data_IF_839440472035
#
_entry.id   IF_839440472035
#
_cell.length_a   1.000
_cell.length_b   1.000
_cell.length_c   1.000
_cell.angle_alpha   90.00
_cell.angle_beta   90.00
_cell.angle_gamma   90.00
#
_symmetry.space_group_name_H-M   'P 1'
#
loop_
_entity.id
_entity.type
_entity.pdbx_description
1 polymer ?
#
# COMPACT_ATOMS: atom_id res chain seq x y z
N UNK A 1 -26.97 13.22 6.09
CA UNK A 1 -26.19 12.08 4.95
C UNK A 1 -25.44 13.07 3.85
N UNK A 2 -23.69 13.67 4.42
CA UNK A 2 -23.39 14.49 3.35
C UNK A 2 -22.32 13.46 2.01
N UNK A 3 -23.35 13.21 1.11
CA UNK A 3 -22.70 12.74 0.15
C UNK A 3 -20.96 13.49 -0.37
N UNK A 4 -20.25 12.98 0.26
CA UNK A 4 -18.93 13.50 -0.55
C UNK A 4 -18.44 13.12 -1.77
N UNK A 5 -18.62 14.47 -2.44
CA UNK A 5 -18.11 14.09 -4.24
C UNK A 5 -16.83 13.89 -4.19
N UNK A 6 -16.88 12.49 -4.73
CA UNK A 6 -15.87 11.87 -4.84
C UNK A 6 -15.20 12.59 -6.16
N UNK A 7 -13.96 13.03 -5.60
CA UNK A 7 -13.18 13.87 -7.01
C UNK A 7 -12.84 13.52 -8.19
N UNK A 8 -13.72 13.55 -9.14
CA UNK A 8 -12.78 12.43 -10.22
C UNK A 8 -11.81 13.02 -10.67
N UNK A 9 -10.35 11.79 -10.27
CA UNK A 9 -9.12 12.02 -10.54
C UNK A 9 -8.72 11.25 -12.06
N UNK A 10 -8.30 12.84 -12.46
CA UNK A 10 -7.94 12.99 -14.24
C UNK A 10 -7.04 12.26 -14.33
N UNK A 11 -6.25 11.34 -15.35
CA UNK A 11 -5.15 10.77 -15.54
C UNK A 11 -4.46 12.10 -16.21
N UNK A 12 -3.32 11.79 -15.93
CA UNK A 12 -2.19 13.30 -17.00
C UNK A 12 -0.78 13.55 -15.70
N UNK A 13 -0.41 14.91 -16.29
CA UNK A 13 0.87 15.14 -15.59
C UNK A 13 0.46 16.36 -13.78
N UNK A 14 -1.33 16.22 -14.00
CA UNK A 14 -1.45 17.16 -12.78
C UNK A 14 -1.15 16.06 -11.68
N UNK A 15 -1.86 14.87 -12.03
CA UNK A 15 -2.18 13.38 -10.81
C UNK A 15 -0.77 13.10 -10.11
N UNK A 16 -1.07 13.39 -8.85
CA UNK A 16 0.21 13.05 -7.82
C UNK A 16 -0.08 11.46 -7.68
N UNK A 17 0.64 10.31 -8.27
CA UNK A 17 0.46 8.66 -7.14
C UNK A 17 1.99 8.99 -6.26
N UNK A 18 1.65 8.71 -4.85
CA UNK A 18 2.61 7.89 -4.22
C UNK A 18 2.66 6.43 -3.97
N UNK A 19 3.99 6.36 -4.09
CA UNK A 19 3.77 4.33 -3.90
C UNK A 19 4.36 4.12 -2.42
N UNK A 20 4.37 3.51 -1.76
CA UNK A 20 5.42 2.74 -0.55
C UNK A 20 5.34 1.34 -0.93
N UNK A 21 7.34 1.46 -1.27
CA UNK A 21 8.01 0.43 -1.73
C UNK A 21 8.21 0.69 -3.12
N UNK A 22 9.74 0.10 -3.42
CA UNK A 22 10.44 1.07 -4.55
C UNK A 22 11.67 -0.32 -4.88
N UNK A 23 10.99 -1.66 -4.92
CA UNK A 23 10.97 -2.65 -5.50
C UNK A 23 10.81 -2.81 -6.99
N UNK A 24 11.23 -3.94 -7.91
CA UNK A 24 11.00 -4.34 -9.06
C UNK A 24 9.60 -3.82 -9.51
N UNK A 25 8.53 -4.13 -9.09
CA UNK A 25 7.54 -4.24 -9.34
C UNK A 25 7.03 -2.84 -9.14
N UNK A 26 7.26 -2.29 -8.43
CA UNK A 26 6.98 -0.32 -8.34
C UNK A 26 8.04 0.01 -9.96
N UNK A 27 8.91 -0.19 -10.14
CA UNK A 27 9.86 -0.14 -11.13
C UNK A 27 8.54 -0.23 -11.98
N UNK A 28 8.23 -1.15 -12.38
CA UNK A 28 7.51 -1.90 -13.57
C UNK A 28 6.16 -0.97 -13.74
N UNK A 29 5.98 -0.28 -12.61
CA UNK A 29 4.09 0.45 -12.68
C UNK A 29 5.32 1.90 -13.05
N UNK A 30 6.08 2.31 -12.54
CA UNK A 30 6.98 3.58 -13.02
C UNK A 30 7.04 3.51 -14.46
N UNK A 31 7.29 2.77 -15.20
CA UNK A 31 7.24 2.52 -16.68
C UNK A 31 6.01 2.61 -17.66
N UNK A 32 5.44 1.93 -17.02
CA UNK A 32 3.83 2.38 -17.73
C UNK A 32 3.23 3.94 -17.27
N UNK A 33 3.37 4.55 -16.02
CA UNK A 33 2.57 5.56 -15.85
C UNK A 33 3.47 6.90 -16.42
N UNK A 34 5.11 6.49 -17.08
CA UNK A 34 5.40 7.21 -17.89
C UNK A 34 5.00 7.78 -18.90
N UNK A 35 4.29 6.61 -19.95
CA UNK A 35 3.86 6.05 -20.86
C UNK A 35 2.04 7.13 -20.55
N UNK A 36 2.00 7.11 -19.73
CA UNK A 36 0.52 7.64 -19.36
C UNK A 36 0.74 9.01 -18.69
N UNK A 37 2.10 9.75 -19.12
CA UNK A 37 2.29 11.10 -18.71
C UNK A 37 1.90 11.20 -17.16
N UNK A 38 1.97 10.58 -16.37
CA UNK A 38 1.21 10.06 -14.45
C UNK A 38 2.58 10.71 -13.61
N UNK A 39 2.59 11.51 -12.56
CA UNK A 39 3.46 11.50 -12.00
C UNK A 39 3.65 10.75 -10.56
N UNK A 40 4.69 9.95 -10.68
CA UNK A 40 4.93 8.95 -9.78
C UNK A 40 6.57 9.40 -8.17
N UNK A 41 5.63 9.47 -7.81
CA UNK A 41 6.71 9.57 -6.13
C UNK A 41 6.63 8.13 -5.31
N UNK A 42 7.88 7.66 -4.92
CA UNK A 42 8.23 6.55 -4.52
C UNK A 42 8.72 7.15 -2.73
N UNK A 43 8.42 5.87 -1.38
CA UNK A 43 8.95 5.62 -0.61
C UNK A 43 9.27 4.26 -0.10
N UNK A 44 10.87 4.31 -0.23
CA UNK A 44 11.35 3.12 0.43
C UNK A 44 12.49 3.24 1.44
N UNK A 45 12.73 2.12 2.11
CA UNK A 45 13.85 2.27 3.65
C UNK A 45 15.16 2.35 2.50
N UNK A 46 15.33 1.37 1.35
CA UNK A 46 16.31 1.34 0.87
C UNK A 46 16.74 2.49 0.11
N UNK A 47 17.99 2.80 -0.10
CA UNK A 47 18.67 4.32 -0.57
C UNK A 47 19.17 3.79 -2.13
N UNK A 48 19.15 2.43 -2.19
CA UNK A 48 19.14 2.10 -3.84
C UNK A 48 18.08 1.69 -3.97
N UNK A 49 16.92 1.59 -3.60
CA UNK A 49 15.98 1.23 -4.20
C UNK A 49 15.66 1.22 -5.74
N UNK A 50 14.89 -0.03 -6.71
CA UNK A 50 15.07 -0.09 -7.97
C UNK A 50 14.74 1.37 -8.40
N UNK A 51 13.75 2.07 -7.60
CA UNK A 51 12.53 3.28 -8.24
C UNK A 51 13.21 4.20 -8.33
N UNK A 52 14.46 4.18 -7.57
CA UNK A 52 15.21 5.86 -7.20
C UNK A 52 15.04 6.58 -8.43
N UNK A 53 15.74 6.17 -9.14
CA UNK A 53 16.25 7.01 -10.52
C UNK A 53 15.35 7.30 -11.70
N UNK A 54 14.37 6.42 -11.35
CA UNK A 54 13.05 7.08 -12.49
C UNK A 54 11.89 7.45 -11.53
N UNK A 55 11.45 7.90 -10.65
CA UNK A 55 10.58 7.97 -9.74
C UNK A 55 11.07 10.06 -10.49
N UNK A 56 9.52 10.68 -9.64
CA UNK A 56 9.77 12.40 -9.79
C UNK A 56 10.36 12.71 -8.32
N UNK A 57 9.67 12.25 -7.54
CA UNK A 57 10.54 11.94 -6.19
C UNK A 57 10.82 10.92 -5.41
N UNK A 58 12.18 10.57 -4.73
CA UNK A 58 12.15 9.56 -4.04
C UNK A 58 12.45 9.74 -2.60
N UNK A 59 11.52 9.61 -1.70
CA UNK A 59 11.93 9.69 -0.33
C UNK A 59 12.31 8.31 0.40
N UNK A 60 13.80 8.38 0.96
CA UNK A 60 14.13 7.22 2.21
C UNK A 60 13.25 7.52 3.11
N UNK A 61 12.44 6.53 3.92
CA UNK A 61 12.21 6.27 5.06
C UNK A 61 11.23 4.93 5.10
N UNK A 62 11.01 4.89 6.41
CA UNK A 62 10.51 3.42 7.11
C UNK A 62 8.98 3.32 6.80
N UNK A 63 8.63 2.64 6.24
CA UNK A 63 7.30 2.24 5.95
C UNK A 63 5.82 1.84 6.83
N UNK A 64 6.88 1.54 7.93
CA UNK A 64 6.11 1.14 9.01
C UNK A 64 5.74 2.22 10.03
N UNK A 65 6.42 3.22 9.72
CA UNK A 65 6.79 4.76 10.78
C UNK A 65 5.42 5.37 10.42
N UNK A 66 4.19 5.30 10.78
CA UNK A 66 3.11 5.98 10.57
C UNK A 66 3.25 7.98 10.29
N UNK A 67 4.55 8.40 11.14
CA UNK A 67 4.52 9.91 10.59
C UNK A 67 5.13 10.11 9.62
N UNK A 68 6.02 9.15 8.95
CA UNK A 68 6.71 8.91 7.85
C UNK A 68 5.71 8.99 6.62
N UNK A 69 5.00 8.15 7.14
CA UNK A 69 3.78 7.81 5.52
C UNK A 69 3.00 9.16 5.50
N UNK A 70 2.46 9.63 6.33
CA UNK A 70 1.68 10.60 6.66
C UNK A 70 2.39 11.46 6.12
N UNK A 71 3.52 12.06 6.42
CA UNK A 71 4.00 13.30 5.74
C UNK A 71 4.77 12.97 4.13
N UNK A 72 4.79 11.98 3.75
CA UNK A 72 5.07 11.61 2.49
C UNK A 72 3.73 11.52 1.80
N UNK A 73 2.60 11.29 2.23
CA UNK A 73 1.29 10.93 1.32
C UNK A 73 0.50 12.64 1.32
N UNK A 74 0.57 13.25 2.18
CA UNK A 74 -0.46 13.99 2.47
C UNK A 74 -0.38 15.33 1.07
N UNK A 75 0.13 15.95 0.41
CA UNK A 75 0.44 16.15 -0.52
C UNK A 75 -0.06 15.41 -1.88
N UNK A 76 -0.76 14.42 -2.17
CA UNK A 76 -0.49 13.40 -3.28
C UNK A 76 -2.21 13.77 -2.99
N UNK A 77 -2.51 13.36 -4.60
CA UNK A 77 -3.88 12.83 -4.58
C UNK A 77 -4.33 11.11 -4.65
N UNK A 78 -3.21 10.40 -4.70
CA UNK A 78 -3.65 9.20 -4.96
C UNK A 78 -2.24 8.26 -3.91
N UNK A 79 -2.50 7.13 -2.97
CA UNK A 79 -1.31 6.51 -2.53
C UNK A 79 -2.13 5.11 -2.73
N UNK A 80 -0.81 4.36 -3.30
CA UNK A 80 -0.81 2.30 -3.41
C UNK A 80 0.56 2.31 -2.94
N UNK A 81 0.62 0.86 -2.44
CA UNK A 81 1.45 0.13 -2.17
C UNK A 81 2.08 -0.69 -3.13
N UNK A 82 3.43 -0.71 -3.21
CA UNK A 82 4.40 -2.16 -3.77
C UNK A 82 3.94 -3.48 -3.01
N UNK A 83 4.60 -3.11 -1.53
CA UNK A 83 4.82 -4.23 -0.40
C UNK A 83 3.54 -4.03 0.24
N UNK A 84 2.60 -5.30 1.53
CA UNK A 84 2.27 -5.23 1.97
C UNK A 84 2.46 -4.69 3.06
N UNK A 85 3.59 -4.73 4.03
CA UNK A 85 3.96 -4.39 4.82
C UNK A 85 4.40 -2.51 5.14
N UNK A 86 3.34 -1.97 5.42
CA UNK A 86 3.21 -1.06 5.97
C UNK A 86 2.02 -0.34 6.74
N UNK A 87 2.30 0.52 7.31
CA UNK A 87 1.55 1.61 8.14
C UNK A 87 0.47 1.90 7.69
N UNK A 88 -0.39 1.07 8.55
CA UNK A 88 -2.04 0.74 8.45
C UNK A 88 -2.29 2.28 9.19
N UNK A 89 -1.95 2.38 10.22
CA UNK A 89 -2.10 3.66 10.97
C UNK A 89 -2.12 5.10 10.08
N UNK A 90 -1.01 5.17 9.31
CA UNK A 90 -0.35 6.29 8.14
C UNK A 90 -1.37 6.56 7.31
N UNK A 91 -1.49 5.07 6.99
CA UNK A 91 -2.57 5.58 5.61
C UNK A 91 -4.31 5.46 5.87
N UNK A 92 -4.57 5.34 7.64
CA UNK A 92 -5.77 6.38 7.96
C UNK A 92 -5.57 6.99 8.13
N UNK A 93 -4.74 7.82 8.53
CA UNK A 93 -4.68 9.52 8.38
C UNK A 93 -4.43 10.15 7.35
N UNK A 94 -3.90 8.98 6.21
CA UNK A 94 -3.82 10.03 5.13
C UNK A 94 -5.37 9.89 4.29
N UNK A 95 -6.18 8.94 4.50
CA UNK A 95 -7.89 9.32 3.92
C UNK A 95 -8.41 10.20 5.12
N UNK A 96 -8.22 10.10 6.31
CA UNK A 96 -8.66 11.23 7.44
C UNK A 96 -8.55 12.56 6.02
N UNK A 97 -7.14 12.40 6.06
CA UNK A 97 -6.83 14.01 5.47
C UNK A 97 -7.39 14.07 3.94
N UNK A 98 -7.91 13.49 3.46
CA UNK A 98 -8.48 13.15 1.59
C UNK A 98 -7.60 12.74 0.66
N UNK A 99 -6.74 12.36 0.99
CA UNK A 99 -5.80 11.32 0.50
C UNK A 99 -6.58 9.76 -0.20
N UNK A 100 -6.62 9.78 -1.83
CA UNK A 100 -7.26 8.29 -2.15
C UNK A 100 -5.90 7.34 -1.42
N UNK A 101 -6.57 6.54 -0.63
CA UNK A 101 -5.77 4.99 -0.48
C UNK A 101 -6.26 4.16 -1.29
N UNK A 102 -5.43 3.43 -2.18
CA UNK A 102 -6.11 1.79 -2.59
C UNK A 102 -4.66 1.20 -2.27
N UNK A 103 -5.34 -0.24 -2.23
CA UNK A 103 -6.17 -0.77 -1.32
C UNK A 103 -6.52 0.01 -0.30
N UNK A 104 -7.50 -0.02 0.64
CA UNK A 104 -8.26 0.86 1.66
C UNK A 104 -7.25 0.08 2.62
N UNK A 105 -7.23 0.55 3.72
CA UNK A 105 -6.09 0.31 4.81
C UNK A 105 -6.86 -0.49 5.53
N UNK A 106 -8.50 -0.81 5.64
CA UNK A 106 -8.61 -2.20 6.22
C UNK A 106 -8.63 -3.24 5.29
N UNK A 107 -8.34 -3.13 3.99
CA UNK A 107 -7.92 -4.42 2.90
C UNK A 107 -6.41 -4.99 3.71
N UNK A 108 -5.77 -4.53 4.24
CA UNK A 108 -4.23 -4.23 4.39
C UNK A 108 -4.15 -5.25 5.93
N UNK A 109 -5.41 -4.68 6.50
CA UNK A 109 -5.30 -5.04 8.26
C UNK A 109 -5.63 -6.53 7.85
N UNK A 110 -6.32 -7.14 6.89
CA UNK A 110 -6.67 -8.72 6.40
C UNK A 110 -5.20 -9.05 5.65
N UNK A 111 -4.87 -8.58 5.02
CA UNK A 111 -3.57 -8.60 4.24
C UNK A 111 -2.46 -9.06 4.83
N UNK A 112 -1.76 -8.56 6.05
CA UNK A 112 -0.70 -8.43 6.74
C UNK A 112 -0.87 -9.65 7.61
N UNK A 113 -1.92 -10.00 8.19
CA UNK A 113 -1.69 -10.94 9.26
C UNK A 113 -2.03 -12.47 8.22
N UNK A 114 -1.49 -13.59 7.79
CA UNK A 114 -2.23 -14.73 7.06
C UNK A 114 -2.91 -15.39 7.70
N UNK A 115 -3.33 -15.59 9.41
CA UNK A 115 -4.36 -16.32 10.03
C UNK A 115 -5.91 -15.72 9.81
N UNK A 116 -5.39 -13.92 10.15
CA UNK A 116 -6.74 -12.79 9.77
C UNK A 116 -6.96 -13.51 8.43
N UNK A 117 -6.45 -12.99 7.40
CA UNK A 117 -6.54 -13.47 5.82
C UNK A 117 -6.62 -14.93 5.69
N UNK A 118 -6.81 -15.98 6.52
CA UNK A 118 -7.60 -17.55 6.33
C UNK A 118 -8.69 -17.69 6.86
N UNK A 119 -8.78 -16.81 7.87
CA UNK A 119 -9.84 -16.85 8.16
C UNK A 119 -11.73 -16.08 7.41
N UNK A 120 -10.94 -15.11 6.90
CA UNK A 120 -11.74 -13.87 5.99
C UNK A 120 -12.00 -15.26 4.69
N UNK A 121 -11.00 -15.72 4.17
CA UNK A 121 -11.38 -16.73 3.01
C UNK A 121 -12.67 -17.73 3.45
N UNK A 122 -12.31 -18.34 4.45
CA UNK A 122 -13.19 -19.25 4.78
C UNK A 122 -14.89 -18.52 5.06
N UNK A 123 -14.87 -17.39 5.96
CA UNK A 123 -16.04 -16.87 6.04
C UNK A 123 -16.65 -16.38 5.09
N UNK A 124 -15.75 -16.04 3.97
CA UNK A 124 -16.57 -15.67 2.58
C UNK A 124 -16.51 -16.68 1.38
N UNK A 125 -16.38 -17.83 1.64
CA UNK A 125 -16.43 -19.23 1.13
C UNK A 125 -15.42 -19.19 -0.14
N UNK A 126 -14.49 -18.64 0.25
CA UNK A 126 -13.37 -17.94 -1.43
C UNK A 126 -12.36 -19.76 -0.92
N UNK A 127 -12.02 -20.11 -2.20
CA UNK A 127 -11.71 -21.70 -1.82
C UNK A 127 -10.05 -20.74 -1.86
N UNK A 128 -8.89 -22.06 -0.99
CA UNK A 128 -7.59 -21.42 -0.65
C UNK A 128 -7.06 -23.08 -0.03
N UNK A 129 -6.33 -23.46 0.27
CA UNK A 129 -5.48 -24.87 0.47
C UNK A 129 -5.73 -24.40 1.55
N UNK A 130 -6.27 -25.68 2.32
CA UNK A 130 -6.37 -26.30 3.76
C UNK A 130 -5.03 -25.26 4.38
N UNK A 131 -5.78 -25.52 5.73
CA UNK A 131 -4.51 -24.67 6.69
C UNK A 131 -5.10 -24.94 8.21
N UNK A 132 -4.35 -24.56 9.10
CA UNK A 132 -4.16 -24.75 10.68
C UNK A 132 -3.82 -23.75 11.10
N UNK A 133 -4.63 -22.89 12.26
CA UNK A 133 -4.11 -22.22 13.10
C UNK A 133 -3.17 -22.31 14.06
N UNK A 134 -2.04 -22.21 14.60
CA UNK A 134 -1.68 -22.10 15.83
C UNK A 134 -1.26 -21.41 16.46
N UNK A 135 -1.05 -21.81 17.95
CA UNK A 135 -0.28 -20.32 18.72
C UNK A 135 0.80 -20.43 19.11
N UNK A 136 1.17 -21.56 18.92
CA UNK A 136 2.62 -22.28 19.37
C UNK A 136 2.95 -22.96 18.30
N UNK A 137 4.64 -22.97 18.57
CA UNK A 137 5.34 -23.33 17.73
C UNK A 137 5.42 -25.24 18.05
N UNK A 138 4.91 -25.52 19.23
CA UNK A 138 5.11 -26.62 19.82
C UNK A 138 3.60 -27.28 19.17
N UNK A 139 2.30 -26.69 18.79
CA UNK A 139 1.09 -27.25 18.15
C UNK A 139 1.70 -27.55 16.51
N UNK A 140 2.25 -26.62 16.28
CA UNK A 140 2.75 -27.24 14.31
C UNK A 140 3.20 -28.86 13.64
N UNK A 141 3.47 -29.32 15.20
CA UNK A 141 4.80 -30.72 14.85
C UNK A 141 3.32 -32.27 15.42
N UNK A 142 2.22 -31.74 15.72
CA UNK A 142 1.48 -32.67 15.81
C UNK A 142 0.45 -32.73 14.91
N UNK A 143 0.42 -32.08 13.13
CA UNK A 143 -0.60 -32.28 12.25
C UNK A 143 0.19 -32.23 10.99
#
# INVERSE_FOLDING_TARGET
>A
MQTTSEKSLQLGPALKIGVLGGGQLGRMMIQSAIDLDVRVEVMDPAADAPCRHLTHRFVQGDLNDADAVFAFGKDLDVITIEIEHVSVPGLRRLEQHGVRVVPKPDHLDVIQDKGTQKAFFEQHGIPTAPFVLVETASQAGDK
#
